data_IF_035561890509
#
_entry.id   IF_035561890509
#
_cell.length_a   1.000
_cell.length_b   1.000
_cell.length_c   1.000
_cell.angle_alpha   90.00
_cell.angle_beta   90.00
_cell.angle_gamma   90.00
#
_symmetry.space_group_name_H-M   'P 1'
#
loop_
_entity.id
_entity.type
_entity.pdbx_description
1 polymer ?
#
# COMPACT_ATOMS: atom_id res chain seq x y z
N UNK A 1 -10.35 1.10 -23.93
CA UNK A 1 -10.13 1.73 -22.90
C UNK A 1 -9.75 0.36 -21.91
N UNK A 2 -11.49 -0.26 -21.22
CA UNK A 2 -11.98 -1.49 -20.83
C UNK A 2 -10.54 -2.54 -20.95
N UNK A 3 -10.60 -3.23 -22.30
CA UNK A 3 -9.66 -3.71 -22.58
C UNK A 3 -8.29 -3.39 -22.50
N UNK A 4 -7.60 -2.29 -22.31
CA UNK A 4 -6.71 -2.22 -22.17
C UNK A 4 -5.65 -2.50 -20.77
N UNK A 5 -7.00 -1.83 -19.62
CA UNK A 5 -6.71 -2.22 -18.29
C UNK A 5 -6.69 -3.60 -17.84
N UNK A 6 -7.52 -4.25 -18.43
CA UNK A 6 -7.92 -5.64 -18.20
C UNK A 6 -6.65 -6.88 -18.51
N UNK A 7 -5.76 -6.17 -20.09
CA UNK A 7 -4.57 -6.47 -19.96
C UNK A 7 -3.18 -6.60 -19.08
N UNK A 8 -3.50 -5.02 -18.67
CA UNK A 8 -2.51 -4.79 -17.74
C UNK A 8 -2.60 -5.20 -16.39
N UNK A 9 -4.11 -5.63 -15.96
CA UNK A 9 -3.73 -6.08 -14.92
C UNK A 9 -3.71 -7.86 -14.52
N UNK A 10 -3.89 -8.22 -15.93
CA UNK A 10 -3.77 -9.70 -16.07
C UNK A 10 -1.84 -9.86 -16.38
N UNK A 11 -1.20 -8.65 -16.65
CA UNK A 11 0.30 -8.91 -16.76
C UNK A 11 0.82 -8.59 -15.37
N UNK A 12 0.27 -7.79 -14.44
CA UNK A 12 0.33 -7.27 -13.34
C UNK A 12 0.41 -8.79 -12.44
N UNK A 13 -0.89 -9.65 -12.44
CA UNK A 13 -1.24 -11.01 -11.53
C UNK A 13 -0.13 -11.89 -12.30
N UNK A 14 -0.13 -12.13 -13.29
CA UNK A 14 0.67 -13.14 -14.08
C UNK A 14 1.94 -13.20 -13.78
N UNK A 15 2.72 -12.00 -13.90
CA UNK A 15 4.30 -12.01 -14.26
C UNK A 15 4.62 -10.72 -12.69
N UNK A 16 3.97 -9.82 -12.84
CA UNK A 16 4.66 -8.66 -11.68
C UNK A 16 4.77 -9.58 -10.11
N UNK A 17 3.63 -10.23 -9.86
CA UNK A 17 3.42 -10.42 -8.40
C UNK A 17 4.06 -11.44 -7.90
N UNK A 18 3.94 -12.59 -9.63
CA UNK A 18 4.98 -14.52 -9.04
C UNK A 18 6.58 -13.55 -9.03
N UNK A 19 7.08 -12.80 -9.80
CA UNK A 19 8.56 -12.33 -9.84
C UNK A 19 8.83 -11.51 -8.32
N UNK A 20 7.93 -10.52 -7.93
CA UNK A 20 8.38 -9.68 -6.59
C UNK A 20 8.19 -10.79 -5.57
N UNK A 21 7.11 -12.20 -5.64
CA UNK A 21 6.92 -13.00 -4.19
C UNK A 21 8.58 -14.26 -4.78
N UNK A 22 9.14 -14.40 -5.82
CA UNK A 22 10.20 -14.88 -6.23
C UNK A 22 11.51 -14.52 -5.59
N UNK A 23 11.36 -12.89 -5.86
CA UNK A 23 12.40 -12.05 -5.31
C UNK A 23 12.69 -12.30 -3.45
N UNK A 24 11.66 -11.57 -3.75
CA UNK A 24 11.28 -12.24 -1.55
C UNK A 24 11.80 -13.24 -1.20
N UNK A 25 11.27 -14.54 -1.69
CA UNK A 25 11.82 -15.67 -0.97
C UNK A 25 13.39 -16.37 -1.56
N UNK A 26 13.98 -15.56 -2.40
CA UNK A 26 15.45 -15.59 -2.81
C UNK A 26 16.06 -14.94 -1.64
N UNK A 27 15.42 -13.87 -1.45
CA UNK A 27 16.25 -12.67 -0.33
C UNK A 27 15.94 -13.43 1.32
N UNK A 28 14.96 -14.18 1.23
CA UNK A 28 14.35 -14.70 2.81
C UNK A 28 14.23 -13.64 3.45
N UNK A 29 13.12 -13.08 3.03
CA UNK A 29 12.18 -12.14 3.98
C UNK A 29 11.34 -12.20 4.32
N UNK A 30 11.00 -11.75 5.35
CA UNK A 30 10.14 -12.06 6.31
C UNK A 30 8.79 -11.83 5.52
N UNK A 31 7.49 -12.69 5.78
CA UNK A 31 6.03 -12.21 4.99
C UNK A 31 5.74 -10.53 5.56
N UNK A 32 6.13 -10.14 5.96
CA UNK A 32 5.78 -8.40 6.31
C UNK A 32 6.44 -7.68 5.32
N UNK A 33 7.84 -8.01 5.37
CA UNK A 33 8.60 -7.57 4.09
C UNK A 33 8.45 -8.04 2.69
N UNK A 34 7.90 -8.99 2.43
CA UNK A 34 7.49 -9.56 1.40
C UNK A 34 6.42 -8.73 0.97
N UNK A 35 5.33 -8.55 1.90
CA UNK A 35 4.18 -7.63 1.33
C UNK A 35 4.45 -6.39 1.40
N UNK A 36 5.24 -5.58 2.00
CA UNK A 36 5.84 -4.44 1.65
C UNK A 36 6.76 -4.41 0.01
N UNK A 37 7.54 -5.53 -0.23
CA UNK A 37 8.26 -5.37 -1.99
C UNK A 37 6.62 -5.49 -2.90
N UNK A 38 5.95 -6.46 -2.70
CA UNK A 38 4.38 -6.42 -3.14
C UNK A 38 4.14 -5.07 -3.47
N UNK A 39 3.56 -4.41 -2.40
CA UNK A 39 2.86 -3.00 -2.04
C UNK A 39 3.44 -1.84 -3.06
N UNK A 40 4.96 -2.27 -3.35
CA UNK A 40 6.09 -0.69 -3.93
C UNK A 40 5.49 -1.59 -5.17
N UNK A 41 5.57 -2.69 -5.59
CA UNK A 41 5.50 -2.79 -7.17
C UNK A 41 4.06 -2.34 -7.76
N UNK A 42 2.92 -3.20 -6.75
CA UNK A 42 1.31 -2.39 -7.21
C UNK A 42 1.39 -0.60 -7.20
N UNK A 43 2.50 -0.05 -6.53
CA UNK A 43 2.42 1.74 -6.65
C UNK A 43 3.14 1.81 -7.91
N UNK A 44 4.40 1.61 -8.57
CA UNK A 44 4.87 1.31 -9.63
C UNK A 44 3.96 2.20 -10.20
N UNK A 45 2.70 1.84 -11.00
CA UNK A 45 2.27 1.79 -12.31
C UNK A 45 1.36 3.54 -11.80
N UNK A 46 1.40 3.91 -10.50
CA UNK A 46 0.85 5.22 -10.11
C UNK A 46 1.94 6.39 -9.46
N UNK A 47 2.85 5.80 -9.73
CA UNK A 47 4.39 6.94 -9.60
C UNK A 47 4.81 6.86 -11.20
N UNK A 48 4.58 6.07 -11.61
CA UNK A 48 4.82 6.41 -13.53
C UNK A 48 3.90 7.65 -13.67
N UNK A 49 2.71 7.16 -13.66
CA UNK A 49 1.26 8.26 -14.25
C UNK A 49 1.56 9.79 -13.21
N UNK A 50 1.98 9.66 -11.90
CA UNK A 50 2.44 10.94 -11.63
C UNK A 50 3.31 11.79 -12.16
N UNK A 51 4.77 10.78 -12.67
CA UNK A 51 5.66 11.82 -13.47
C UNK A 51 5.57 12.00 -14.20
N UNK A 52 4.83 11.35 -15.12
CA UNK A 52 4.44 11.73 -16.27
C UNK A 52 3.59 12.69 -16.47
N UNK A 53 2.40 12.97 -15.49
CA UNK A 53 1.72 14.00 -15.49
C UNK A 53 2.52 15.05 -15.29
N UNK A 54 3.60 15.11 -14.31
CA UNK A 54 4.44 16.50 -13.93
C UNK A 54 5.33 16.89 -15.27
N UNK A 55 5.19 15.75 -16.12
CA UNK A 55 6.78 16.08 -17.06
C UNK A 55 6.08 16.92 -17.83
N UNK A 56 4.74 16.26 -18.51
CA UNK A 56 3.99 16.30 -19.70
C UNK A 56 3.32 18.21 -19.10
N UNK A 57 2.12 18.27 -18.11
CA UNK A 57 1.38 19.15 -18.16
C UNK A 57 1.66 20.23 -17.04
N UNK A 58 2.76 20.04 -15.93
CA UNK A 58 3.40 20.72 -15.15
C UNK A 58 2.36 20.45 -13.70
N UNK A 59 2.34 21.47 -12.80
CA UNK A 59 1.83 21.59 -11.57
C UNK A 59 0.44 21.16 -11.31
N UNK A 60 -0.23 21.51 -12.34
CA UNK A 60 -2.38 21.50 -11.60
C UNK A 60 -2.14 19.84 -12.19
N UNK A 61 -1.70 19.51 -13.53
CA UNK A 61 -2.09 18.13 -13.19
C UNK A 61 -1.37 16.91 -12.41
N UNK A 62 -0.43 17.39 -11.62
CA UNK A 62 0.08 16.71 -10.18
C UNK A 62 -0.85 16.55 -9.60
N UNK A 63 -1.45 17.97 -9.16
CA UNK A 63 -2.35 17.60 -8.03
C UNK A 63 -3.62 16.66 -8.12
N UNK A 64 -4.32 16.95 -9.74
CA UNK A 64 -4.91 15.81 -9.64
C UNK A 64 -4.35 14.38 -9.67
N UNK A 65 -3.51 14.05 -10.25
CA UNK A 65 -2.82 12.79 -10.06
C UNK A 65 -2.55 12.60 -8.29
N UNK A 66 -1.67 12.95 -7.89
CA UNK A 66 -1.95 13.43 -6.42
C UNK A 66 -3.52 12.89 -5.52
N UNK A 67 -4.51 13.37 -6.08
CA UNK A 67 -6.05 13.74 -5.33
C UNK A 67 -6.15 11.95 -5.36
N UNK A 68 -5.55 11.55 -6.94
CA UNK A 68 -6.08 10.56 -7.27
C UNK A 68 -5.69 9.31 -6.44
N UNK A 69 -3.89 9.37 -6.63
CA UNK A 69 -3.60 8.20 -5.40
C UNK A 69 -3.67 8.06 -3.94
N UNK A 70 -4.07 9.62 -3.66
CA UNK A 70 -4.89 9.78 -1.92
C UNK A 70 -6.22 8.72 -2.16
N UNK A 71 -7.12 9.01 -2.85
CA UNK A 71 -8.58 8.33 -3.25
C UNK A 71 -8.08 6.40 -3.19
N UNK A 72 -7.21 6.27 -4.20
CA UNK A 72 -6.76 4.87 -4.09
C UNK A 72 -6.22 4.32 -2.97
N UNK A 73 -5.43 5.17 -1.97
CA UNK A 73 -4.66 4.21 -0.96
C UNK A 73 -6.46 4.45 0.56
N UNK A 74 -7.29 5.65 -0.10
CA UNK A 74 -8.30 5.55 0.68
C UNK A 74 -9.27 4.16 0.45
N UNK A 75 -9.75 4.10 -0.70
CA UNK A 75 -9.89 3.01 -1.39
C UNK A 75 -9.74 1.21 -0.75
N UNK A 76 -8.18 1.30 -1.54
CA UNK A 76 -7.38 -0.05 -0.60
C UNK A 76 -7.67 -0.24 0.93
N UNK A 77 -7.82 0.65 1.40
CA UNK A 77 -7.45 0.35 3.15
C UNK A 77 -8.84 0.10 3.71
N UNK A 78 -10.15 0.55 2.68
CA UNK A 78 -11.32 0.62 3.30
C UNK A 78 -12.17 -0.88 2.80
N UNK A 79 -12.33 -0.59 1.49
CA UNK A 79 -13.33 -1.17 0.83
C UNK A 79 -12.62 -2.60 0.25
N UNK A 80 -11.38 -2.60 -0.17
CA UNK A 80 -10.98 -4.01 -0.25
C UNK A 80 -10.69 -4.82 0.71
N UNK A 81 -10.61 -4.60 1.98
CA UNK A 81 -10.84 -4.87 3.15
C UNK A 81 -12.08 -5.76 3.43
N UNK A 82 -13.03 -4.75 3.42
CA UNK A 82 -14.45 -4.99 3.68
C UNK A 82 -15.52 -6.00 2.70
N UNK A 83 -15.46 -5.75 1.30
CA UNK A 83 -15.25 -6.89 0.75
C UNK A 83 -14.85 -8.53 0.64
N UNK A 84 -13.07 -8.20 1.32
CA UNK A 84 -12.22 -9.57 1.16
C UNK A 84 -12.58 -10.26 2.99
N UNK A 85 -13.55 -9.66 3.62
CA UNK A 85 -13.95 -10.05 4.75
C UNK A 85 -15.78 -10.81 4.48
N UNK A 86 -16.16 -9.91 3.71
CA UNK A 86 -17.67 -10.30 3.14
C UNK A 86 -17.41 -11.69 2.47
N UNK A 87 -16.77 -11.89 1.70
CA UNK A 87 -16.34 -13.12 1.23
C UNK A 87 -15.47 -14.33 1.58
N UNK A 88 -15.08 -14.02 2.73
CA UNK A 88 -14.37 -15.07 3.63
C UNK A 88 -15.41 -16.06 3.75
N UNK A 89 -14.91 -17.69 3.35
CA UNK A 89 -15.67 -18.36 4.42
C UNK A 89 -15.47 -18.46 5.82
N UNK A 90 -16.95 -18.80 6.42
CA UNK A 90 -16.91 -19.14 7.79
C UNK A 90 -15.57 -19.73 8.47
N UNK A 91 -15.03 -19.34 9.21
CA UNK A 91 -14.20 -20.79 10.13
C UNK A 91 -14.73 -21.37 10.68
N UNK A 92 -14.39 -22.48 10.04
CA UNK A 92 -14.10 -24.30 10.72
C UNK A 92 -14.47 -24.48 12.66
N UNK A 93 -14.87 -24.88 13.20
CA UNK A 93 -14.87 -25.09 14.50
C UNK A 93 -13.44 -25.71 14.64
N UNK A 94 -12.90 -26.63 13.79
CA UNK A 94 -11.47 -27.43 14.05
C UNK A 94 -10.55 -25.88 14.01
N UNK A 95 -10.69 -25.26 12.85
CA UNK A 95 -9.74 -23.90 12.89
C UNK A 95 -10.04 -22.70 13.81
N UNK A 96 -10.87 -22.52 14.73
CA UNK A 96 -10.80 -21.96 15.99
C UNK A 96 -10.01 -22.64 17.05
N UNK A 97 -9.86 -24.15 17.40
CA UNK A 97 -9.96 -24.92 18.25
C UNK A 97 -8.35 -25.09 18.00
N UNK A 98 -7.53 -24.77 16.86
CA UNK A 98 -6.20 -25.13 16.66
C UNK A 98 -5.49 -23.50 16.92
N UNK A 99 -6.13 -22.42 17.01
CA UNK A 99 -5.51 -21.35 16.98
C UNK A 99 -5.30 -20.69 15.49
N UNK A 100 -5.09 -21.53 14.84
CA UNK A 100 -5.11 -21.26 13.67
C UNK A 100 -6.02 -20.01 12.87
N UNK A 101 -5.23 -18.66 13.36
CA UNK A 101 -6.26 -17.38 12.67
C UNK A 101 -5.55 -17.37 11.25
N UNK A 102 -6.92 -18.25 10.39
CA UNK A 102 -6.71 -17.50 8.77
C UNK A 102 -6.85 -16.12 8.31
N UNK A 103 -7.03 -15.56 9.46
CA UNK A 103 -8.05 -14.19 9.15
C UNK A 103 -6.27 -12.96 9.49
N UNK A 104 -7.26 -11.81 8.98
CA UNK A 104 -6.45 -10.72 8.85
C UNK A 104 -6.22 -10.67 10.76
N UNK A 105 -4.49 -10.84 10.88
CA UNK A 105 -3.73 -10.25 12.03
C UNK A 105 -4.29 -8.73 12.58
N UNK A 106 -5.31 -8.58 13.38
CA UNK A 106 -5.56 -7.87 14.34
C UNK A 106 -4.56 -6.81 14.68
N UNK A 107 -3.29 -6.93 15.25
CA UNK A 107 -2.52 -6.58 15.85
C UNK A 107 -1.92 -5.82 14.35
N UNK A 108 -1.33 -6.46 13.49
CA UNK A 108 -0.81 -6.24 12.07
C UNK A 108 -1.59 -4.83 11.18
N UNK A 109 -3.08 -5.15 11.52
CA UNK A 109 -4.28 -4.17 10.86
C UNK A 109 -3.94 -2.87 11.40
N UNK A 110 -4.19 -2.86 12.73
CA UNK A 110 -4.26 -1.98 13.74
C UNK A 110 -3.23 -0.71 13.36
N UNK A 111 -2.32 -1.37 13.60
CA UNK A 111 -0.69 -0.89 13.37
C UNK A 111 -0.62 -0.37 12.07
N UNK A 112 -1.04 -0.87 11.18
CA UNK A 112 -0.98 -0.40 9.45
C UNK A 112 -2.12 0.69 9.38
N UNK A 113 -3.22 0.32 10.11
CA UNK A 113 -4.37 1.53 9.79
C UNK A 113 -4.19 2.86 10.88
N UNK A 114 -3.19 2.49 11.84
CA UNK A 114 -2.80 3.98 12.74
C UNK A 114 -1.57 4.84 11.65
N UNK A 115 -0.84 4.34 11.30
CA UNK A 115 0.32 4.53 10.29
C UNK A 115 -0.35 5.41 9.42
N UNK A 116 -1.52 4.99 8.52
CA UNK A 116 -1.85 5.01 7.55
C UNK A 116 -3.05 6.44 7.74
N UNK A 117 -3.32 6.86 9.12
CA UNK A 117 -4.04 7.95 9.31
C UNK A 117 -3.29 8.97 10.03
N UNK A 118 -2.29 8.80 10.60
CA UNK A 118 -1.07 9.72 10.52
C UNK A 118 -0.52 10.21 9.83
N UNK A 119 -0.52 9.44 8.16
CA UNK A 119 0.17 10.07 7.24
C UNK A 119 -0.77 11.04 6.89
N UNK A 120 -1.87 10.32 6.77
CA UNK A 120 -2.89 11.16 5.98
C UNK A 120 -3.08 12.45 7.24
N UNK A 121 -3.20 12.66 7.90
CA UNK A 121 -3.47 14.04 8.90
C UNK A 121 -2.01 14.89 8.40
N UNK A 122 -1.02 13.93 8.94
CA UNK A 122 0.41 14.79 8.29
C UNK A 122 0.58 15.70 6.87
N UNK A 123 0.03 14.81 5.53
CA UNK A 123 -0.54 14.70 4.63
C UNK A 123 -1.45 15.99 4.14
N UNK A 124 -2.48 16.22 4.82
CA UNK A 124 -3.40 17.40 5.09
C UNK A 124 -2.85 18.68 5.81
N UNK A 125 -2.12 18.32 6.66
CA UNK A 125 -1.18 19.47 7.46
C UNK A 125 0.01 20.29 6.28
N UNK A 126 0.35 19.43 5.92
CA UNK A 126 1.97 19.76 5.04
C UNK A 126 0.92 20.28 3.57
N UNK A 127 -0.08 20.74 3.16
CA UNK A 127 -0.46 21.30 2.15
C UNK A 127 -1.60 22.41 2.97
N UNK A 128 -1.90 22.40 3.83
CA UNK A 128 -3.01 23.06 4.17
C UNK A 128 -2.80 24.54 3.51
N UNK A 129 -1.54 25.24 3.26
CA UNK A 129 -1.22 26.08 2.40
C UNK A 129 -0.92 26.15 0.83
N UNK A 130 -1.47 25.11 0.39
CA UNK A 130 -1.40 24.74 -1.15
C UNK A 130 -0.35 24.68 -1.52
N UNK A 131 1.10 24.78 -0.60
CA UNK A 131 2.18 24.65 -1.23
C UNK A 131 2.98 23.88 -0.56
N UNK A 132 3.18 22.66 -1.08
CA UNK A 132 4.34 21.38 -0.90
C UNK A 132 5.74 22.31 -0.60
N UNK A 133 6.38 22.46 0.42
CA UNK A 133 7.63 22.58 0.92
C UNK A 133 8.51 21.44 0.82
N UNK A 134 9.77 21.84 0.19
CA UNK A 134 10.46 20.45 0.60
C UNK A 134 10.76 19.93 1.73
N UNK A 135 10.49 20.38 2.92
CA UNK A 135 10.86 19.98 4.03
C UNK A 135 9.80 18.78 4.69
N UNK A 136 8.66 19.48 4.10
CA UNK A 136 7.28 18.59 4.11
C UNK A 136 7.22 17.05 2.94
N UNK A 137 7.82 17.40 2.20
CA UNK A 137 8.41 16.46 1.39
C UNK A 137 9.31 14.98 2.30
N UNK A 138 10.92 15.78 2.26
CA UNK A 138 11.40 15.35 3.21
C UNK A 138 10.67 14.25 4.75
N UNK A 139 9.65 15.51 5.16
CA UNK A 139 9.27 14.48 6.47
C UNK A 139 8.40 13.34 5.97
N UNK A 140 7.70 13.45 5.09
CA UNK A 140 6.62 12.33 4.59
C UNK A 140 7.85 11.31 4.14
N UNK A 141 8.22 11.77 3.65
CA UNK A 141 9.56 10.52 3.06
C UNK A 141 9.99 9.53 4.16
N UNK A 142 10.53 10.07 5.42
CA UNK A 142 10.89 10.17 6.15
C UNK A 142 9.86 9.19 7.62
N UNK A 143 8.90 9.58 7.24
CA UNK A 143 7.75 8.27 7.51
C UNK A 143 7.73 6.86 7.18
N UNK A 144 7.88 6.84 5.95
CA UNK A 144 8.30 5.90 5.43
C UNK A 144 9.38 4.87 5.75
N UNK A 145 9.76 5.43 6.01
CA UNK A 145 11.72 4.63 6.75
C UNK A 145 11.18 4.24 8.61
N UNK A 146 10.82 4.94 9.34
CA UNK A 146 10.21 4.65 10.26
C UNK A 146 8.98 3.44 10.43
N UNK A 147 8.29 3.65 9.49
CA UNK A 147 7.41 2.54 9.13
C UNK A 147 8.07 1.06 8.76
N UNK A 148 8.98 1.39 8.17
CA UNK A 148 9.47 -0.21 7.72
C UNK A 148 10.50 -0.69 9.13
N UNK A 149 11.21 0.58 9.74
CA UNK A 149 11.96 0.18 11.27
C UNK A 149 10.99 -0.70 11.90
N UNK A 150 9.72 0.39 12.27
CA UNK A 150 8.42 -0.79 12.94
C UNK A 150 8.20 -1.88 12.51
N UNK A 151 8.05 -2.25 11.53
CA UNK A 151 8.01 -3.64 10.99
C UNK A 151 9.14 -4.50 11.41
N UNK A 152 9.95 -4.30 10.81
CA UNK A 152 11.31 -4.72 10.86
C UNK A 152 11.73 -4.92 12.18
N UNK A 153 11.25 -4.73 13.45
CA UNK A 153 11.34 -4.92 14.34
C UNK A 153 10.84 -5.87 15.11
N UNK A 154 8.82 -5.67 14.90
CA UNK A 154 7.93 -6.71 14.97
C UNK A 154 8.30 -7.99 14.47
N UNK A 155 8.82 -8.16 13.67
CA UNK A 155 9.56 -9.67 13.00
C UNK A 155 10.48 -10.18 13.87
N UNK A 156 10.75 -9.36 14.35
CA UNK A 156 12.17 -10.30 15.12
C UNK A 156 11.66 -11.25 16.52
N UNK A 157 9.96 -10.93 16.85
CA UNK A 157 9.41 -11.31 18.29
C UNK A 157 8.87 -12.89 17.31
#
# INVERSE_FOLDING_TARGET
>A
MLYIMMILALIADEFLMPSLKNIAKRYKLSKDLTGFIVAIGNLVPELTTTILSFLRHGVKMTEFAIATNVGASLFAMTVVPAVAASFAPPMTLKELENNQRKGLDPKTFFRDLGFFIFSLVFYALAFENGICSFTSCCMLMSLVFVYLYIVAQMNKD
#
